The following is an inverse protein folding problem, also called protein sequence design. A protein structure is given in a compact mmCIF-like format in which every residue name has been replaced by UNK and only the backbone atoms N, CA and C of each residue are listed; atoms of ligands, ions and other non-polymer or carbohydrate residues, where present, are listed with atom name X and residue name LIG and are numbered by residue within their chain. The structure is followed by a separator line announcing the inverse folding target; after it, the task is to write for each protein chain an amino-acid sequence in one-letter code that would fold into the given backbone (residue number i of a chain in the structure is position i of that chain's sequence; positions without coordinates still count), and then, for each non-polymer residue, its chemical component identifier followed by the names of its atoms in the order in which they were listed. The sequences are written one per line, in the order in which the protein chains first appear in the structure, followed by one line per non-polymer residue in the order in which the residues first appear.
data_IF_396509960142
#
_entry.id   IF_396509960142
#
_cell.length_a   1.000
_cell.length_b   1.000
_cell.length_c   1.000
_cell.angle_alpha   90.00
_cell.angle_beta   90.00
_cell.angle_gamma   90.00
#
_symmetry.space_group_name_H-M   'P 1'
#
loop_
_entity.id
_entity.type
_entity.pdbx_description
1 polymer ?
#
# COMPACT_ATOMS: atom_id res chain seq x y z
N UNK A 1 3.72 7.02 -4.90
CA UNK A 1 4.87 6.99 -5.08
C UNK A 1 6.10 7.57 -5.56
N UNK A 2 5.94 7.93 -6.15
CA UNK A 2 7.50 8.65 -7.10
C UNK A 2 7.89 10.13 -5.72
N UNK A 3 7.42 10.32 -5.24
CA UNK A 3 6.97 11.55 -4.12
C UNK A 3 8.07 10.92 -3.03
N UNK A 4 7.61 9.60 -2.89
CA UNK A 4 8.46 9.04 -1.07
C UNK A 4 9.57 8.91 -1.13
N UNK A 5 9.56 8.02 -2.77
CA UNK A 5 10.69 7.56 -2.68
C UNK A 5 12.28 8.67 -2.94
N UNK A 6 11.97 10.08 -2.99
CA UNK A 6 12.35 11.42 -3.15
C UNK A 6 13.34 11.73 -1.60
N UNK A 7 12.42 11.41 -0.77
CA UNK A 7 13.28 11.33 0.68
C UNK A 7 13.73 10.09 1.53
N UNK A 8 13.96 9.03 0.35
CA UNK A 8 14.37 8.11 1.00
C UNK A 8 16.26 8.07 0.79
N UNK A 9 16.99 7.82 1.46
CA UNK A 9 18.03 7.74 1.20
C UNK A 9 18.98 6.36 0.53
N UNK A 10 17.83 5.15 0.70
CA UNK A 10 18.09 3.94 -0.16
C UNK A 10 16.77 3.72 -0.94
N UNK A 11 17.05 2.87 -2.04
CA UNK A 11 16.27 2.57 -3.15
C UNK A 11 15.49 1.38 -2.58
N UNK A 12 15.77 0.34 -2.09
CA UNK A 12 14.84 -0.73 -1.52
C UNK A 12 15.37 -1.41 -0.10
N UNK A 13 14.04 -2.02 0.12
CA UNK A 13 13.98 -2.96 1.88
C UNK A 13 15.70 -3.57 1.95
N UNK A 14 16.11 -4.05 0.71
CA UNK A 14 17.17 -5.25 0.91
C UNK A 14 18.44 -4.00 1.03
N UNK A 15 18.45 -3.03 0.62
CA UNK A 15 19.70 -1.99 1.01
C UNK A 15 19.56 -1.74 2.23
N UNK A 16 18.64 -0.97 2.94
CA UNK A 16 18.11 -0.84 4.41
C UNK A 16 18.57 -2.13 5.20
N UNK A 17 18.67 -3.06 4.88
CA UNK A 17 19.13 -4.28 5.73
C UNK A 17 20.22 -4.24 5.96
N UNK A 18 21.00 -4.16 4.65
CA UNK A 18 22.55 -4.41 4.76
C UNK A 18 22.81 -3.13 5.18
N UNK A 19 22.21 -2.06 4.87
CA UNK A 19 23.28 -0.77 6.00
C UNK A 19 22.68 -1.07 6.94
N UNK A 20 21.71 -1.60 8.05
CA UNK A 20 21.54 -1.88 9.38
C UNK A 20 22.27 -2.51 9.68
N UNK A 21 22.79 -3.88 9.10
CA UNK A 21 23.77 -5.35 9.22
C UNK A 21 24.96 -4.57 9.62
N UNK A 22 25.31 -3.40 8.79
CA UNK A 22 27.19 -2.36 8.41
C UNK A 22 26.79 -1.78 9.91
N UNK A 23 26.21 -0.80 10.15
CA UNK A 23 25.88 -0.02 11.34
C UNK A 23 26.10 -1.00 12.37
N UNK A 24 25.55 -2.30 12.82
CA UNK A 24 25.51 -2.91 13.94
C UNK A 24 26.99 -3.35 13.69
N UNK A 25 27.84 -4.01 13.22
CA UNK A 25 28.61 -4.44 13.00
C UNK A 25 29.93 -3.33 13.56
N UNK A 26 29.80 -2.21 12.75
CA UNK A 26 30.44 -0.73 13.62
C UNK A 26 30.62 -0.49 14.64
N UNK A 27 28.79 -0.78 15.25
CA UNK A 27 28.87 -0.50 16.59
C UNK A 27 29.27 -1.47 17.32
N UNK A 28 29.44 -2.70 17.45
CA UNK A 28 30.02 -3.96 17.86
C UNK A 28 32.04 -3.46 17.74
N UNK A 29 32.15 -3.16 16.98
CA UNK A 29 33.77 -2.80 17.02
C UNK A 29 34.23 -1.98 17.67
N UNK A 30 33.05 -0.30 17.51
CA UNK A 30 33.59 0.95 18.33
C UNK A 30 33.55 -0.07 19.89
N UNK A 31 32.67 -0.72 20.36
CA UNK A 31 32.11 -1.10 21.92
C UNK A 31 33.36 -2.32 22.11
N UNK A 32 33.99 -3.10 21.09
CA UNK A 32 35.13 -3.98 21.34
C UNK A 32 36.44 -3.08 21.56
N UNK A 33 36.88 -1.45 20.69
CA UNK A 33 37.65 -0.62 20.76
C UNK A 33 37.20 0.14 22.03
N UNK A 34 36.24 0.68 22.22
CA UNK A 34 36.32 0.93 23.61
C UNK A 34 36.64 0.33 25.18
N UNK A 35 35.92 -0.82 24.94
CA UNK A 35 36.72 -2.12 26.01
C UNK A 35 38.26 -2.04 25.88
N UNK A 36 38.81 -2.49 24.75
CA UNK A 36 40.03 -2.38 24.69
C UNK A 36 40.85 -1.22 25.01
N UNK A 37 40.66 0.24 25.06
CA UNK A 37 40.86 1.36 25.32
C UNK A 37 40.94 1.96 26.69
N UNK A 38 39.40 1.37 27.52
CA UNK A 38 39.21 1.20 29.08
C UNK A 38 40.48 0.26 29.37
N UNK A 39 40.83 -0.97 29.07
CA UNK A 39 41.90 -1.80 29.80
C UNK A 39 42.92 -1.49 29.78
N UNK A 40 43.52 -0.58 28.67
CA UNK A 40 44.93 0.06 28.79
C UNK A 40 45.58 1.40 29.70
N UNK A 41 43.90 2.14 29.66
CA UNK A 41 43.72 3.06 30.68
C UNK A 41 43.87 2.86 32.28
N UNK A 42 43.17 1.65 32.46
CA UNK A 42 43.42 1.08 33.64
C UNK A 42 44.43 0.63 33.61
N UNK A 43 45.70 0.20 33.10
CA UNK A 43 47.23 -0.96 33.09
C UNK A 43 47.88 0.73 33.01
N UNK A 44 47.70 1.69 32.29
CA UNK A 44 48.47 3.00 32.47
C UNK A 44 48.13 3.24 34.23
N UNK A 45 46.53 3.31 34.60
CA UNK A 45 46.93 3.90 35.80
C UNK A 45 47.41 3.20 36.49
N UNK A 46 47.43 1.65 36.80
CA UNK A 46 48.30 0.96 37.42
C UNK A 46 49.98 1.29 37.38
N UNK A 47 50.03 1.49 35.98
CA UNK A 47 51.87 1.83 35.60
C UNK A 47 52.07 2.89 36.62
N UNK A 48 50.86 4.24 36.65
CA UNK A 48 51.31 5.27 37.16
C UNK A 48 51.24 5.20 38.52
N UNK A 49 50.84 4.58 39.32
CA UNK A 49 50.45 4.34 40.90
C UNK A 49 51.93 3.58 41.51
N UNK A 50 51.88 2.36 40.00
CA UNK A 50 53.19 1.68 41.28
C UNK A 50 54.68 3.01 40.75
N UNK A 51 54.43 3.19 39.84
CA UNK A 51 55.97 3.99 39.55
C UNK A 51 55.99 5.38 40.60
N UNK A 52 54.57 6.30 40.82
CA UNK A 52 54.67 6.97 41.92
C UNK A 52 55.06 6.36 43.42
N UNK A 53 54.83 5.02 43.72
CA UNK A 53 55.09 4.46 44.92
C UNK A 53 56.24 3.97 44.80
N UNK A 54 57.06 3.88 43.58
CA UNK A 54 58.90 3.57 44.01
C UNK A 54 59.62 4.69 43.66
N UNK A 55 58.85 5.67 43.14
CA UNK A 55 59.76 7.15 43.23
C UNK A 55 59.36 7.52 45.23
N UNK A 56 58.54 7.40 45.18
CA UNK A 56 58.66 8.13 46.94
C UNK A 56 59.32 6.48 47.45
N UNK A 57 59.48 5.75 47.52
CA UNK A 57 60.28 4.29 47.88
C UNK A 57 61.67 4.81 47.66
N UNK A 58 62.13 4.90 46.57
CA UNK A 58 63.67 5.89 46.48
C UNK A 58 63.86 7.03 46.98
N UNK A 59 62.39 8.14 46.76
CA UNK A 59 63.24 9.01 47.90
C UNK A 59 63.05 8.58 49.67
N UNK A 60 62.38 8.30 49.94
CA UNK A 60 62.82 7.46 51.32
C UNK A 60 63.93 7.07 51.89
N UNK A 61 64.52 5.88 50.75
CA UNK A 61 65.91 5.56 50.93
C UNK A 61 66.95 6.35 50.48
N UNK A 62 66.75 7.66 50.06
CA UNK A 62 67.92 8.38 49.59
C UNK A 62 67.91 9.49 50.62
N UNK A 63 66.67 9.96 51.37
CA UNK A 63 66.63 10.61 52.82
C UNK A 63 67.68 9.78 54.04
N UNK A 64 66.91 8.44 53.88
CA UNK A 64 68.22 7.48 54.71
C UNK A 64 69.38 7.43 54.96
N UNK A 65 69.57 7.11 53.72
CA UNK A 65 70.98 6.87 52.75
C UNK A 65 71.92 8.67 52.93
N UNK A 66 70.95 9.60 53.13
CA UNK A 66 71.60 11.20 53.87
C UNK A 66 72.01 11.06 55.07
N UNK A 67 71.80 10.14 55.57
CA UNK A 67 71.67 10.12 57.45
C UNK A 67 73.14 9.16 57.67
N UNK A 68 73.88 8.84 56.84
CA UNK A 68 75.15 8.02 57.24
C UNK A 68 75.18 7.24 56.03
N UNK A 69 76.42 7.50 55.10
CA UNK A 69 77.18 6.83 54.10
C UNK A 69 77.30 7.09 52.91
N UNK A 70 78.45 6.92 52.09
CA UNK A 70 78.77 7.24 50.77
C UNK A 70 77.85 6.90 49.49
N UNK A 71 77.25 7.68 49.36
CA UNK A 71 76.02 7.81 48.27
C UNK A 71 76.63 8.12 47.23
N UNK A 72 76.92 7.20 45.83
CA UNK A 72 77.29 7.88 44.49
C UNK A 72 75.88 8.37 44.04
N UNK A 73 76.14 10.00 44.28
CA UNK A 73 75.15 10.63 43.91
C UNK A 73 74.90 10.51 42.22
N UNK A 74 75.90 10.44 41.57
CA UNK A 74 75.60 9.97 39.87
C UNK A 74 74.59 9.09 39.71
N UNK A 75 75.26 8.31 40.36
CA UNK A 75 74.25 6.96 39.92
C UNK A 75 72.70 7.28 40.57
N UNK A 76 72.39 7.83 41.47
CA UNK A 76 71.08 8.06 41.91
C UNK A 76 70.38 9.29 41.20
N UNK A 77 71.34 10.37 40.78
CA UNK A 77 70.47 10.76 39.53
C UNK A 77 70.29 10.33 38.31
N UNK A 78 71.40 9.97 37.79
CA UNK A 78 70.74 8.73 36.86
C UNK A 78 69.56 7.96 36.84
N UNK A 79 69.37 7.36 37.84
CA UNK A 79 68.40 6.75 38.17
C UNK A 79 67.00 7.55 37.94
N UNK A 80 67.00 8.06 39.02
CA UNK A 80 66.11 10.04 39.08
C UNK A 80 65.58 9.99 37.59
N UNK A 81 66.68 10.66 36.55
CA UNK A 81 66.46 11.06 35.45
C UNK A 81 65.53 9.96 34.63
N UNK A 82 65.79 8.55 34.47
CA UNK A 82 65.17 7.60 34.16
C UNK A 82 63.78 7.16 34.12
N UNK A 83 63.80 7.51 35.77
CA UNK A 83 62.10 7.48 36.60
C UNK A 83 61.53 9.06 35.98
N UNK A 84 62.02 9.90 35.87
CA UNK A 84 61.14 10.96 35.34
C UNK A 84 60.84 10.81 33.79
N UNK A 85 61.91 10.13 33.27
CA UNK A 85 61.63 9.83 31.61
C UNK A 85 60.58 9.10 31.19
N UNK A 86 60.62 7.72 32.29
CA UNK A 86 59.59 6.77 32.15
C UNK A 86 58.20 7.61 32.36
N UNK A 87 58.12 8.16 33.66
CA UNK A 87 56.90 8.73 34.46
C UNK A 87 55.97 9.85 32.99
N UNK A 88 56.95 10.86 32.30
CA UNK A 88 56.99 11.07 31.18
C UNK A 88 55.69 10.56 30.23
N UNK A 89 56.77 9.50 29.80
CA UNK A 89 55.73 8.72 28.72
C UNK A 89 54.94 7.86 29.15
N UNK A 90 54.98 7.81 30.63
CA UNK A 90 53.25 6.81 31.13
C UNK A 90 52.60 8.20 30.94
N UNK A 91 52.43 9.27 31.33
CA UNK A 91 51.50 10.40 31.79
C UNK A 91 51.52 10.82 29.97
N UNK A 92 52.03 11.16 29.17
CA UNK A 92 51.65 11.09 27.74
C UNK A 92 50.60 10.03 27.14
N UNK A 93 50.85 8.72 27.03
CA UNK A 93 50.30 7.83 26.76
C UNK A 93 49.19 7.57 27.63
N UNK A 94 48.95 7.77 28.66
CA UNK A 94 47.74 8.11 29.71
C UNK A 94 47.06 9.37 28.83
N UNK A 95 47.19 10.27 28.39
CA UNK A 95 46.55 11.46 28.04
C UNK A 95 46.35 11.02 26.15
N UNK A 96 47.14 10.50 25.65
CA UNK A 96 46.25 9.81 24.28
C UNK A 96 45.38 9.12 24.35
N UNK A 97 45.10 7.67 25.42
CA UNK A 97 44.31 6.84 25.66
C UNK A 97 43.17 7.62 26.13
N UNK A 98 42.88 8.66 26.92
CA UNK A 98 42.10 9.29 27.72
C UNK A 98 41.25 10.30 26.52
N UNK A 99 42.30 10.88 25.58
CA UNK A 99 41.72 11.79 24.63
C UNK A 99 40.83 10.65 23.31
N UNK A 100 41.15 9.07 23.09
CA UNK A 100 41.12 8.37 22.38
C UNK A 100 39.64 7.81 22.84
N UNK A 101 39.64 7.79 24.48
CA UNK A 101 38.04 7.36 25.11
C UNK A 101 37.15 8.05 24.85
N UNK A 102 37.36 9.28 25.24
CA UNK A 102 36.44 10.72 25.11
C UNK A 102 36.20 10.77 23.53
N UNK A 103 36.87 10.29 22.99
CA UNK A 103 36.37 10.27 20.95
C UNK A 103 35.16 9.60 20.97
N UNK A 104 35.42 7.92 21.16
CA UNK A 104 34.88 7.13 21.18
C UNK A 104 33.48 6.84 22.46
N UNK A 105 33.34 7.77 22.97
CA UNK A 105 32.41 8.14 23.80
C UNK A 105 31.36 8.68 23.09
N UNK A 106 31.70 9.80 22.50
CA UNK A 106 31.48 10.81 21.40
C UNK A 106 30.67 10.31 20.40
N UNK A 107 31.43 9.14 19.87
CA UNK A 107 30.58 8.70 18.42
C UNK A 107 29.98 7.74 18.70
N UNK A 108 30.15 7.30 20.05
CA UNK A 108 29.13 6.00 20.87
C UNK A 108 27.83 6.71 20.50
N UNK A 109 28.10 8.15 21.01
CA UNK A 109 26.45 8.38 21.61
C UNK A 109 25.72 8.97 20.44
N UNK A 110 26.97 9.17 19.07
CA UNK A 110 26.20 9.86 17.81
C UNK A 110 25.61 8.27 17.25
N UNK A 111 26.38 7.72 16.69
CA UNK A 111 25.51 6.47 16.37
C UNK A 111 24.46 5.80 17.02
N UNK A 112 24.50 5.66 18.77
CA UNK A 112 23.09 5.52 19.74
C UNK A 112 21.76 6.52 19.16
N UNK A 113 22.12 7.86 18.51
CA UNK A 113 20.88 8.65 18.31
C UNK A 113 20.51 8.35 16.95
N UNK A 114 21.44 7.94 15.87
CA UNK A 114 21.25 7.31 14.47
C UNK A 114 20.64 6.74 14.43
N UNK A 115 20.84 5.43 15.51
CA UNK A 115 20.31 3.91 15.61
C UNK A 115 18.77 4.32 16.01
N UNK A 116 18.45 5.47 17.46
CA UNK A 116 17.30 5.80 17.11
C UNK A 116 16.28 6.16 15.94
N UNK A 117 17.00 7.16 15.32
CA UNK A 117 16.08 7.96 14.26
C UNK A 117 16.30 6.86 13.37
N UNK A 118 17.14 6.05 12.91
CA UNK A 118 16.16 4.70 11.83
C UNK A 118 15.52 4.20 12.54
N UNK A 119 15.71 3.50 13.81
CA UNK A 119 14.45 2.62 14.35
C UNK A 119 13.06 3.37 13.97
N UNK A 120 13.17 4.39 14.41
CA UNK A 120 11.58 5.43 13.94
C UNK A 120 11.33 5.38 12.55
N UNK A 121 12.11 5.82 11.76
CA UNK A 121 11.81 5.65 10.10
C UNK A 121 11.52 4.07 9.58
N UNK A 122 12.03 3.34 10.52
CA UNK A 122 11.90 1.61 9.82
C UNK A 122 10.50 1.30 10.31
N UNK A 123 9.94 1.89 11.41
CA UNK A 123 9.01 2.01 12.09
C UNK A 123 7.55 2.36 11.38
N UNK A 124 8.02 3.37 10.92
CA UNK A 124 6.80 4.43 10.19
C UNK A 124 6.65 3.93 8.35
N UNK A 125 8.03 3.62 8.47
CA UNK A 125 7.90 2.89 6.53
C UNK A 125 7.21 1.44 7.22
N UNK A 126 7.54 0.58 8.19
CA UNK A 126 6.45 -0.75 8.07
C UNK A 126 4.84 -0.43 8.37
N UNK A 127 4.55 0.38 9.13
CA UNK A 127 3.29 1.01 8.82
C UNK A 127 3.02 1.11 7.76
N UNK A 128 3.45 1.91 6.82
CA UNK A 128 3.14 2.47 5.44
C UNK A 128 3.24 1.39 4.69
N UNK A 129 4.12 0.58 4.48
CA UNK A 129 4.03 -0.87 3.95
C UNK A 129 2.99 -1.54 4.35
N UNK A 130 2.45 -1.98 5.35
CA UNK A 130 1.02 -2.78 5.95
C UNK A 130 -0.07 -1.85 5.32
N UNK A 131 -0.26 -0.49 5.31
CA UNK A 131 -1.32 -0.18 4.80
C UNK A 131 -1.36 0.32 3.14
N UNK A 132 0.03 -0.45 2.66
CA UNK A 132 0.04 -0.06 1.13
C UNK A 132 -0.39 -1.58 0.81
N UNK A 133 -0.06 -2.61 1.54
CA UNK A 133 -0.16 -4.01 1.36
C UNK A 133 -1.47 -4.10 1.65
N UNK A 134 -2.45 -3.36 2.33
CA UNK A 134 -3.63 -3.56 2.69
C UNK A 134 -4.71 -3.12 1.80
N UNK A 135 -4.49 -1.48 1.15
CA UNK A 135 -4.65 -0.83 0.13
C UNK A 135 -4.64 -1.61 -1.52
N UNK A 136 -3.46 -2.06 -1.39
CA UNK A 136 -3.24 -3.36 -2.78
C UNK A 136 -3.90 -4.44 -2.42
N UNK A 137 -4.11 -4.90 -1.83
CA UNK A 137 -4.84 -6.42 -1.69
C UNK A 137 -4.17 -7.68 -1.41
N UNK A 138 -2.68 -7.08 -1.17
CA UNK A 138 -1.25 -8.09 -0.84
C UNK A 138 -1.37 -8.77 0.38
N UNK A 139 -2.33 -8.79 1.36
CA UNK A 139 -2.20 -9.25 2.21
C UNK A 139 -2.39 -11.17 2.55
N UNK A 140 -1.56 -12.00 3.19
CA UNK A 140 -1.05 -12.84 2.56
C UNK A 140 -2.56 -13.81 3.63
N UNK A 141 -3.18 -14.87 2.60
CA UNK A 141 -4.45 -15.43 3.35
C UNK A 141 -5.67 -15.18 3.27
N UNK A 142 -5.62 -13.95 2.63
CA UNK A 142 -7.04 -13.20 2.35
C UNK A 142 -7.04 -13.18 0.51
N UNK A 143 -8.50 -13.01 0.05
CA UNK A 143 -8.89 -12.56 -1.71
C UNK A 143 -7.74 -11.54 -2.02
N UNK A 144 -6.98 -11.46 -2.80
CA UNK A 144 -6.55 -10.24 -3.40
C UNK A 144 -7.41 -9.52 -3.79
N UNK A 145 -8.08 -8.39 -3.13
CA UNK A 145 -9.03 -7.50 -3.77
C UNK A 145 -8.22 -6.19 -3.53
N UNK A 146 -7.64 -5.46 -4.39
CA UNK A 146 -7.64 -4.19 -3.98
C UNK A 146 -8.83 -3.22 -3.38
N UNK A 147 -8.20 -1.61 -2.77
CA UNK A 147 -9.80 -1.03 -2.30
C UNK A 147 -9.75 -0.83 -3.12
N UNK A 148 -9.69 -0.09 -4.31
CA UNK A 148 -10.33 0.40 -5.46
C UNK A 148 -11.32 -0.68 -5.92
N UNK A 149 -11.25 -1.67 -6.54
CA UNK A 149 -11.86 -3.16 -6.64
C UNK A 149 -13.16 -2.77 -5.61
N UNK A 150 -12.48 -3.12 -4.39
CA UNK A 150 -13.46 -3.01 -3.39
C UNK A 150 -14.69 -2.01 -3.42
N UNK A 151 -14.45 -0.67 -3.53
CA UNK A 151 -15.11 0.81 -3.64
C UNK A 151 -16.02 0.18 -5.36
N UNK A 152 -15.22 -0.07 -6.54
CA UNK A 152 -16.00 -0.76 -7.50
C UNK A 152 -17.11 -1.67 -7.46
N UNK A 153 -16.50 -2.60 -6.50
CA UNK A 153 -17.59 -4.01 -6.30
C UNK A 153 -18.73 -3.62 -5.31
N UNK A 154 -18.77 -2.53 -4.23
CA UNK A 154 -19.84 -2.05 -4.08
C UNK A 154 -20.78 -0.87 -4.46
N UNK A 155 -20.21 -0.46 -5.02
CA UNK A 155 -20.87 0.31 -6.42
C UNK A 155 -21.71 -0.15 -7.32
N UNK A 156 -20.96 -1.20 -7.87
CA UNK A 156 -21.23 -2.52 -8.94
C UNK A 156 -22.70 -3.21 -8.37
N UNK A 157 -22.58 -3.63 -6.43
CA UNK A 157 -23.70 -4.15 -6.10
C UNK A 157 -24.73 -3.14 -5.78
N UNK A 158 -24.99 -1.63 -5.98
CA UNK A 158 -26.09 -0.68 -5.95
C UNK A 158 -26.80 -0.78 -7.47
N UNK A 159 -25.56 -1.09 -8.59
CA UNK A 159 -26.44 -0.95 -9.93
C UNK A 159 -27.35 -2.34 -10.01
N UNK A 160 -26.15 -3.46 -9.60
CA UNK A 160 -26.98 -4.66 -9.57
C UNK A 160 -28.52 -4.75 -8.87
N UNK A 161 -28.43 -4.22 -7.92
CA UNK A 161 -29.35 -3.96 -7.10
C UNK A 161 -30.94 -3.11 -7.60
N UNK A 162 -30.46 -2.19 -8.20
CA UNK A 162 -31.00 -0.85 -9.29
C UNK A 162 -31.70 -1.79 -10.45
N UNK A 163 -30.84 -2.37 -11.28
CA UNK A 163 -30.75 -3.51 -12.09
C UNK A 163 -31.70 -4.95 -12.26
N UNK A 164 -31.81 -5.07 -11.20
CA UNK A 164 -32.62 -6.72 -10.84
C UNK A 164 -34.27 -6.17 -9.99
N UNK A 165 -34.13 -5.35 -10.03
CA UNK A 165 -35.75 -4.25 -9.54
C UNK A 165 -36.86 -4.90 -10.86
N UNK A 166 -35.99 -3.96 -12.03
CA UNK A 166 -36.51 -4.54 -13.41
C UNK A 166 -36.08 -5.54 -13.86
N UNK A 167 -35.50 -6.33 -14.13
CA UNK A 167 -34.92 -7.56 -14.18
C UNK A 167 -36.13 -8.83 -13.84
N UNK A 168 -36.61 -8.87 -12.44
CA UNK A 168 -37.30 -9.49 -11.99
C UNK A 168 -38.81 -9.05 -12.47
N UNK A 169 -38.87 -7.96 -13.32
CA UNK A 169 -40.45 -7.38 -13.87
C UNK A 169 -40.39 -8.37 -15.59
N UNK A 170 -38.97 -8.12 -16.10
CA UNK A 170 -39.44 -8.66 -17.52
C UNK A 170 -39.18 -9.86 -17.61
N UNK A 171 -38.55 -10.77 -16.48
CA UNK A 171 -38.41 -12.27 -16.53
C UNK A 171 -39.36 -12.66 -15.38
N UNK A 172 -40.43 -12.27 -14.83
CA UNK A 172 -41.05 -12.91 -13.67
C UNK A 172 -40.24 -13.24 -12.56
N UNK A 173 -39.63 -13.08 -12.49
CA UNK A 173 -38.48 -13.61 -11.46
C UNK A 173 -37.68 -14.30 -11.81
N UNK A 174 -37.34 -14.63 -12.69
CA UNK A 174 -36.67 -16.28 -13.18
C UNK A 174 -35.49 -15.72 -13.10
N UNK A 175 -34.89 -14.46 -13.43
CA UNK A 175 -33.31 -14.76 -12.90
C UNK A 175 -33.10 -13.18 -11.99
N UNK A 176 -31.91 -13.13 -11.49
CA UNK A 176 -30.98 -12.26 -10.97
C UNK A 176 -30.00 -12.04 -11.04
N UNK A 177 -28.93 -11.13 -11.43
CA UNK A 177 -28.05 -10.57 -11.82
C UNK A 177 -26.75 -10.52 -10.53
N UNK A 178 -26.13 -10.91 -9.96
CA UNK A 178 -25.10 -11.23 -8.75
C UNK A 178 -23.84 -11.25 -9.52
N UNK A 179 -23.05 -10.83 -8.27
CA UNK A 179 -21.37 -10.04 -8.73
C UNK A 179 -21.05 -11.92 -8.76
N UNK A 180 -20.25 -12.29 -9.17
CA UNK A 180 -19.30 -13.39 -9.21
C UNK A 180 -18.49 -13.51 -7.82
N UNK A 181 -18.43 -14.68 -6.74
CA UNK A 181 -18.08 -14.70 -5.94
C UNK A 181 -17.11 -16.03 -5.82
N UNK A 182 -15.66 -15.92 -6.58
CA UNK A 182 -15.10 -16.96 -6.78
C UNK A 182 -13.56 -16.79 -7.62
N UNK A 183 -12.69 -17.36 -7.50
CA UNK A 183 -11.57 -17.07 -8.50
C UNK A 183 -11.92 -17.58 -9.82
N UNK A 184 -12.27 -17.31 -11.09
CA UNK A 184 -12.30 -17.60 -12.37
C UNK A 184 -11.60 -18.46 -12.65
N UNK A 185 -12.35 -19.88 -13.08
CA UNK A 185 -10.96 -21.33 -13.92
C UNK A 185 -10.44 -19.97 -15.12
N UNK A 186 -9.34 -19.68 -15.15
CA UNK A 186 -8.40 -18.76 -16.05
C UNK A 186 -7.62 -17.46 -15.81
N UNK A 187 -6.21 -18.12 -15.34
CA UNK A 187 -5.20 -17.85 -14.96
C UNK A 187 -4.81 -16.54 -15.48
N UNK A 188 -5.55 -15.20 -15.06
CA UNK A 188 -5.17 -13.72 -15.52
C UNK A 188 -5.22 -13.21 -14.34
N UNK A 189 -4.63 -12.22 -14.10
CA UNK A 189 -4.76 -10.96 -13.15
C UNK A 189 -5.99 -10.45 -13.01
N UNK A 190 -6.90 -11.20 -13.05
CA UNK A 190 -8.31 -10.45 -13.74
C UNK A 190 -8.99 -9.42 -12.20
N UNK A 191 -9.62 -8.76 -12.59
CA UNK A 191 -10.59 -8.16 -11.24
C UNK A 191 -11.25 -8.69 -10.43
N UNK A 192 -11.15 -9.58 -9.93
CA UNK A 192 -11.98 -10.49 -9.30
C UNK A 192 -12.71 -9.34 -8.62
N UNK A 193 -13.92 -9.46 -8.55
CA UNK A 193 -15.44 -8.86 -7.85
C UNK A 193 -16.02 -7.55 -8.78
N UNK A 194 -15.86 -8.15 -10.31
CA UNK A 194 -16.64 -7.01 -11.15
C UNK A 194 -17.09 -7.79 -11.72
N UNK A 195 -17.12 -9.89 -12.53
CA UNK A 195 -17.18 -10.43 -12.92
C UNK A 195 -18.98 -10.81 -12.73
N UNK A 196 -19.75 -11.11 -13.54
CA UNK A 196 -21.40 -10.67 -13.56
C UNK A 196 -21.59 -12.82 -13.73
N UNK A 197 -22.52 -13.08 -12.95
CA UNK A 197 -23.11 -14.13 -13.03
C UNK A 197 -24.38 -13.97 -13.04
N UNK A 198 -25.33 -14.82 -13.09
CA UNK A 198 -27.09 -15.23 -12.94
C UNK A 198 -27.55 -16.01 -12.54
N UNK A 199 -28.15 -15.80 -11.11
CA UNK A 199 -28.74 -16.34 -10.68
C UNK A 199 -30.18 -16.89 -11.21
N UNK A 200 -30.14 -18.37 -11.50
CA UNK A 200 -31.67 -19.00 -12.17
C UNK A 200 -32.84 -19.48 -11.13
N UNK A 201 -33.77 -18.46 -10.86
CA UNK A 201 -34.65 -19.14 -9.94
C UNK A 201 -34.95 -20.82 -9.94
N UNK A 202 -35.12 -21.25 -11.13
CA UNK A 202 -35.92 -22.66 -11.53
C UNK A 202 -34.09 -23.68 -10.75
N UNK A 203 -33.38 -23.52 -10.93
CA UNK A 203 -31.88 -24.01 -10.37
C UNK A 203 -31.56 -23.96 -9.90
N UNK A 204 -31.76 -22.86 -8.80
CA UNK A 204 -31.20 -22.43 -7.47
C UNK A 204 -29.58 -22.21 -7.74
N UNK A 205 -29.13 -21.88 -8.87
CA UNK A 205 -27.32 -21.99 -9.06
C UNK A 205 -26.78 -20.60 -9.53
N UNK A 206 -25.83 -19.99 -9.70
CA UNK A 206 -25.65 -19.44 -10.34
C UNK A 206 -25.10 -19.45 -11.57
N UNK A 207 -24.72 -19.09 -12.84
CA UNK A 207 -24.60 -19.01 -13.80
C UNK A 207 -23.70 -17.80 -14.61
N UNK A 208 -22.21 -18.23 -15.47
CA UNK A 208 -21.87 -17.30 -16.45
C UNK A 208 -23.15 -16.38 -16.91
N UNK A 209 -23.14 -15.03 -16.82
CA UNK A 209 -24.03 -14.30 -17.81
C UNK A 209 -24.06 -14.46 -19.08
N UNK A 210 -22.53 -15.25 -19.95
CA UNK A 210 -22.80 -15.07 -21.24
C UNK A 210 -23.39 -16.25 -22.05
N UNK A 211 -24.08 -17.04 -20.64
CA UNK A 211 -24.78 -18.71 -20.96
C UNK A 211 -26.42 -18.32 -21.22
N UNK A 212 -26.19 -16.76 -20.95
CA UNK A 212 -27.63 -16.47 -21.39
C UNK A 212 -28.25 -16.49 -22.93
N UNK A 213 -29.28 -16.53 -23.11
CA UNK A 213 -30.24 -16.01 -24.97
C UNK A 213 -30.21 -15.29 -25.14
N UNK A 214 -30.63 -14.63 -26.90
CA UNK A 214 -30.18 -13.59 -26.60
C UNK A 214 -31.20 -12.84 -26.28
N UNK A 215 -32.61 -12.91 -26.42
CA UNK A 215 -33.77 -12.33 -25.76
C UNK A 215 -33.08 -12.13 -23.78
N UNK A 216 -32.77 -12.96 -23.40
CA UNK A 216 -32.37 -12.88 -21.79
C UNK A 216 -30.99 -12.15 -21.75
N UNK A 217 -29.95 -12.26 -22.41
CA UNK A 217 -29.16 -11.11 -22.68
C UNK A 217 -29.51 -9.76 -22.71
N UNK A 218 -30.42 -9.63 -23.78
CA UNK A 218 -30.97 -8.04 -24.11
C UNK A 218 -31.84 -7.45 -22.96
N UNK A 219 -32.54 -8.51 -21.91
CA UNK A 219 -33.48 -8.10 -21.14
C UNK A 219 -32.41 -7.28 -19.88
N UNK A 220 -31.50 -7.82 -19.39
CA UNK A 220 -30.16 -8.33 -18.56
C UNK A 220 -29.48 -6.70 -19.10
N UNK A 221 -29.35 -6.69 -20.27
CA UNK A 221 -28.31 -5.69 -20.44
C UNK A 221 -29.30 -4.14 -20.24
N UNK A 222 -30.44 -4.58 -20.75
CA UNK A 222 -31.28 -2.90 -20.53
C UNK A 222 -31.64 -2.81 -18.86
N UNK A 223 -31.84 -3.62 -18.12
CA UNK A 223 -31.52 -3.33 -16.70
C UNK A 223 -30.91 -3.16 -16.35
N UNK A 224 -29.61 -3.48 -16.42
CA UNK A 224 -28.15 -2.74 -16.31
C UNK A 224 -27.63 -1.32 -16.99
N UNK A 225 -28.63 -1.33 -18.09
CA UNK A 225 -28.04 -0.14 -18.12
C UNK A 225 -28.91 1.16 -17.48
N UNK A 226 -30.25 0.56 -17.36
CA UNK A 226 -31.11 1.39 -16.03
C UNK A 226 -30.94 1.56 -14.74
N UNK A 227 -30.92 0.22 -14.07
CA UNK A 227 -30.00 0.36 -12.92
C UNK A 227 -28.79 1.62 -13.17
N UNK A 228 -27.84 1.12 -13.78
CA UNK A 228 -26.91 2.14 -14.02
C UNK A 228 -26.70 3.81 -14.18
N UNK A 229 -27.97 3.99 -15.02
CA UNK A 229 -28.74 5.19 -15.04
C UNK A 229 -29.04 6.01 -13.72
N UNK A 230 -29.86 4.78 -12.88
CA UNK A 230 -30.23 5.45 -11.78
C UNK A 230 -29.28 5.77 -10.45
N UNK A 231 -28.09 4.79 -10.48
CA UNK A 231 -26.93 5.46 -9.55
C UNK A 231 -26.17 6.33 -9.47
N UNK A 232 -25.94 6.31 -10.84
CA UNK A 232 -25.37 7.66 -11.38
C UNK A 232 -25.91 8.89 -11.13
N UNK A 233 -27.35 9.06 -11.36
CA UNK A 233 -28.21 10.02 -11.07
C UNK A 233 -28.06 10.54 -9.73
N UNK A 234 -28.72 9.55 -8.53
CA UNK A 234 -28.35 9.32 -7.40
C UNK A 234 -27.31 10.05 -6.57
N UNK A 235 -25.89 9.51 -7.32
CA UNK A 235 -24.98 10.35 -6.93
C UNK A 235 -23.92 11.42 -7.45
N UNK A 236 -24.06 12.07 -8.91
CA UNK A 236 -23.57 13.09 -9.59
C UNK A 236 -23.94 14.29 -9.17
N UNK A 237 -24.90 14.63 -7.87
CA UNK A 237 -25.06 16.00 -7.47
C UNK A 237 -25.99 16.60 -8.36
N UNK A 238 -26.66 16.57 -9.40
CA UNK A 238 -27.74 17.17 -10.11
C UNK A 238 -27.63 16.88 -11.43
N UNK A 239 -26.97 15.71 -11.83
CA UNK A 239 -26.41 15.63 -13.38
C UNK A 239 -28.15 14.17 -13.46
N UNK A 240 -29.34 15.21 -14.28
CA UNK A 240 -30.17 14.58 -14.54
C UNK A 240 -29.92 13.97 -16.02
N UNK A 241 -30.08 12.64 -16.28
CA UNK A 241 -29.95 12.23 -17.49
C UNK A 241 -31.79 11.93 -17.89
N UNK A 242 -31.84 12.95 -18.58
CA UNK A 242 -33.26 13.29 -18.64
C UNK A 242 -33.55 12.25 -20.47
N UNK A 243 -32.64 11.65 -20.93
CA UNK A 243 -33.11 10.82 -22.25
C UNK A 243 -32.16 9.79 -22.36
N UNK A 244 -33.12 9.01 -22.71
CA UNK A 244 -32.19 7.62 -23.46
C UNK A 244 -32.72 7.15 -24.37
N UNK A 245 -31.72 6.39 -25.26
CA UNK A 245 -32.16 5.83 -26.54
C UNK A 245 -31.53 4.40 -26.66
N UNK A 246 -32.40 3.61 -26.75
CA UNK A 246 -32.54 1.68 -26.61
C UNK A 246 -32.19 1.56 -28.21
N UNK A 247 -31.07 0.90 -29.20
CA UNK A 247 -30.94 0.85 -30.52
C UNK A 247 -31.13 -0.81 -30.86
N UNK A 248 -32.18 -1.68 -31.18
CA UNK A 248 -32.34 -2.84 -31.79
C UNK A 248 -32.30 -3.83 -30.21
N UNK A 249 -32.41 -4.75 -30.36
CA UNK A 249 -32.09 -5.59 -29.95
C UNK A 249 -33.46 -6.23 -28.99
N UNK A 250 -34.81 -5.82 -29.81
CA UNK A 250 -36.33 -6.38 -29.37
C UNK A 250 -36.97 -7.10 -29.87
N UNK A 251 -36.18 -7.68 -30.85
CA UNK A 251 -36.38 -8.93 -31.72
C UNK A 251 -36.01 -10.08 -31.65
N UNK A 252 -35.64 -10.38 -30.36
CA UNK A 252 -35.05 -11.39 -29.73
C UNK A 252 -35.96 -11.74 -28.53
N UNK A 253 -37.04 -10.85 -28.43
CA UNK A 253 -38.16 -11.34 -27.69
C UNK A 253 -39.31 -11.99 -28.16
N UNK A 254 -39.84 -12.49 -27.35
CA UNK A 254 -41.27 -13.08 -27.63
C UNK A 254 -42.10 -11.56 -27.44
N UNK A 255 -43.57 -11.87 -27.55
CA UNK A 255 -44.90 -11.32 -27.75
C UNK A 255 -44.72 -10.55 -25.65
N UNK A 256 -44.62 -11.70 -25.26
CA UNK A 256 -44.92 -11.49 -23.95
C UNK A 256 -44.27 -10.67 -23.27
N UNK A 257 -42.73 -11.30 -23.37
CA UNK A 257 -41.23 -10.58 -22.79
C UNK A 257 -40.96 -9.19 -23.28
N UNK A 258 -41.60 -8.55 -24.98
CA UNK A 258 -41.28 -7.65 -25.34
C UNK A 258 -42.78 -6.63 -24.73
N UNK A 259 -43.99 -7.10 -24.00
CA UNK A 259 -45.08 -6.19 -23.49
C UNK A 259 -44.33 -5.89 -21.79
N UNK A 260 -43.78 -7.17 -21.09
CA UNK A 260 -42.96 -6.87 -19.81
C UNK A 260 -41.81 -5.92 -20.04
N UNK A 261 -41.02 -5.96 -21.15
CA UNK A 261 -40.05 -4.80 -21.44
C UNK A 261 -40.41 -3.63 -21.62
N UNK A 262 -41.41 -3.06 -22.74
CA UNK A 262 -42.08 -2.29 -22.88
C UNK A 262 -42.77 -1.23 -21.94
N UNK A 263 -43.25 -1.96 -20.59
CA UNK A 263 -43.78 -1.69 -19.17
C UNK A 263 -42.98 -1.62 -18.58
N UNK A 264 -41.83 -1.98 -18.73
CA UNK A 264 -40.68 -1.41 -17.68
C UNK A 264 -40.06 -0.13 -18.23
N UNK A 265 -39.79 0.05 -19.88
CA UNK A 265 -39.18 1.20 -20.47
C UNK A 265 -40.18 2.17 -19.74
N UNK A 266 -41.71 2.11 -19.78
CA UNK A 266 -42.93 3.21 -19.55
C UNK A 266 -43.19 3.66 -18.17
N UNK A 267 -43.05 2.46 -17.26
CA UNK A 267 -43.20 2.53 -16.02
C UNK A 267 -42.71 3.64 -14.86
N UNK A 268 -43.38 4.02 -13.87
CA UNK A 268 -43.30 5.12 -13.43
C UNK A 268 -41.45 5.25 -12.85
N UNK A 269 -40.93 4.46 -12.60
CA UNK A 269 -39.55 4.29 -12.41
C UNK A 269 -39.13 5.37 -13.44
N UNK A 270 -39.59 5.93 -14.60
CA UNK A 270 -38.89 6.09 -15.72
C UNK A 270 -39.88 7.50 -15.92
N UNK A 271 -40.44 7.75 -15.27
CA UNK A 271 -41.92 9.01 -15.47
C UNK A 271 -40.77 10.42 -15.67
N UNK A 272 -40.10 10.52 -15.44
CA UNK A 272 -38.91 12.03 -15.82
C UNK A 272 -37.83 11.68 -17.47
N UNK A 273 -38.45 10.38 -17.60
CA UNK A 273 -37.18 10.38 -19.02
C UNK A 273 -37.80 10.23 -20.57
N UNK A 274 -37.38 10.65 -21.25
CA UNK A 274 -37.50 10.25 -21.85
C UNK A 274 -36.90 9.48 -22.93
N UNK A 275 -37.02 8.57 -23.59
CA UNK A 275 -37.10 6.95 -23.92
C UNK A 275 -37.23 6.88 -25.44
N UNK A 276 -36.17 7.25 -26.08
CA UNK A 276 -36.52 6.98 -27.82
C UNK A 276 -36.12 5.28 -27.99
N UNK A 277 -36.61 4.93 -28.40
CA UNK A 277 -37.10 3.32 -28.83
C UNK A 277 -36.46 3.21 -30.69
N UNK A 278 -35.24 2.75 -31.47
CA UNK A 278 -35.02 2.40 -32.21
C UNK A 278 -35.26 0.85 -32.75
N UNK A 279 -36.41 0.50 -33.49
CA UNK A 279 -36.12 -0.94 -33.78
C UNK A 279 -37.29 -0.34 -35.11
N UNK A 280 -37.09 -2.18 -35.60
CA UNK A 280 -38.07 -2.15 -36.69
C UNK A 280 -38.90 -3.49 -36.61
N UNK A 281 -39.54 -4.11 -35.33
CA UNK A 281 -40.08 -4.78 -34.86
C UNK A 281 -41.89 -4.15 -34.94
N UNK A 282 -42.45 -4.78 -35.63
CA UNK A 282 -43.76 -4.15 -35.98
C UNK A 282 -44.78 -4.29 -34.43
N UNK A 283 -44.74 -5.08 -34.06
CA UNK A 283 -45.38 -5.20 -32.61
C UNK A 283 -45.04 -4.40 -31.68
N UNK A 284 -43.54 -3.82 -31.74
CA UNK A 284 -43.75 -2.58 -30.84
C UNK A 284 -44.04 -1.04 -31.50
N UNK A 285 -43.65 -1.19 -32.48
CA UNK A 285 -44.24 -0.22 -33.32
C UNK A 285 -45.90 0.36 -33.34
N UNK A 286 -46.45 -1.03 -32.82
CA UNK A 286 -47.99 -0.81 -32.68
C UNK A 286 -48.28 -0.34 -31.08
N UNK A 287 -47.66 -0.37 -30.28
CA UNK A 287 -47.87 -0.16 -28.93
C UNK A 287 -47.21 0.91 -28.54
N UNK A 288 -46.36 1.71 -29.42
CA UNK A 288 -46.13 3.15 -29.13
C UNK A 288 -46.64 4.38 -29.76
N UNK A 289 -47.15 5.44 -28.84
CA UNK A 289 -48.22 6.04 -29.87
C UNK A 289 -47.76 7.55 -30.41
N UNK A 290 -45.96 7.94 -30.31
CA UNK A 290 -45.02 8.73 -31.18
C UNK A 290 -44.22 8.30 -31.71
N UNK A 291 -44.31 8.28 -32.90
CA UNK A 291 -42.78 7.43 -33.78
C UNK A 291 -42.49 8.85 -35.18
N UNK A 292 -41.04 8.54 -34.75
CA UNK A 292 -40.31 8.77 -35.87
C UNK A 292 -40.41 7.67 -37.09
N UNK A 293 -40.87 7.60 -38.33
CA UNK A 293 -40.60 6.79 -39.47
C UNK A 293 -39.40 7.47 -40.34
N UNK A 294 -38.81 6.75 -40.69
CA UNK A 294 -37.98 7.05 -41.33
C UNK A 294 -37.85 5.65 -42.87
N UNK A 295 -38.17 6.88 -43.79
CA UNK A 295 -38.62 6.01 -44.94
C UNK A 295 -37.23 5.86 -46.07
N UNK A 296 -36.56 4.68 -46.73
CA UNK A 296 -35.32 5.13 -47.30
C UNK A 296 -36.13 5.20 -49.21
N UNK A 297 -36.07 6.26 -49.47
CA UNK A 297 -36.23 7.08 -50.79
C UNK A 297 -34.75 6.68 -52.24
N UNK A 298 -34.91 6.73 -53.36
CA UNK A 298 -33.75 6.67 -54.44
C UNK A 298 -33.27 7.88 -53.90
N UNK A 299 -33.68 8.90 -53.68
CA UNK A 299 -32.37 10.15 -53.18
C UNK A 299 -32.20 10.80 -52.12
N UNK A 300 -32.48 9.31 -51.32
CA UNK A 300 -32.29 10.05 -50.05
C UNK A 300 -33.53 9.50 -49.20
N UNK A 301 -33.18 9.66 -47.75
CA UNK A 301 -33.84 9.40 -46.61
C UNK A 301 -35.04 10.31 -46.07
N UNK A 302 -36.50 10.06 -45.96
CA UNK A 302 -37.47 10.97 -45.60
C UNK A 302 -37.63 10.75 -43.95
N UNK A 303 -38.07 11.27 -43.63
CA UNK A 303 -39.08 11.15 -41.84
C UNK A 303 -40.19 11.80 -41.73
N UNK A 304 -40.69 11.05 -41.17
CA UNK A 304 -42.34 11.44 -40.82
C UNK A 304 -42.91 11.41 -39.52
N UNK A 305 -43.19 12.32 -38.89
CA UNK A 305 -43.81 12.22 -37.57
C UNK A 305 -45.40 11.50 -37.68
N UNK A 306 -45.77 10.43 -36.57
CA UNK A 306 -46.70 9.67 -36.71
C UNK A 306 -46.91 10.16 -35.10
N UNK A 307 -48.40 10.82 -35.11
CA UNK A 307 -49.07 10.76 -33.39
C UNK A 307 -50.49 9.87 -33.76
N UNK A 308 -50.07 8.92 -32.65
CA UNK A 308 -51.11 8.12 -32.44
C UNK A 308 -52.48 8.43 -31.93
#
# INVERSE_FOLDING_TARGET
MRTIRAGLSHASAEELKGERARVVREIEAIDAAKRAADERLASAQDAVTRLTERVDSIVAQVRHLSEGGDVDASQVSAELSAAREAQTAVEDERARVSARAGSNDRLAGELERLGEGARDVAARYAEMDALARTATGRLAGKQRLSFETYLQARWFDRVLAAANRRLSTMTENRYELVRHKGERRGGGAAQTGLDLDVLDSFTGKPRDASSLSGGESFKASLALALGLSDVVQAHAGGIELDTMFVDEGFGSLDQESLALTVRVLTGAENSNKLVGIISHVDELRASIDHKIVVERGRSGSTLRIEEG
#
